data_IF_722188088906
#
_entry.id   IF_722188088906
#
_cell.length_a   1.000
_cell.length_b   1.000
_cell.length_c   1.000
_cell.angle_alpha   90.00
_cell.angle_beta   90.00
_cell.angle_gamma   90.00
#
_symmetry.space_group_name_H-M   'P 1'
#
loop_
_entity.id
_entity.type
_entity.pdbx_description
1 polymer ?
#
# COMPACT_ATOMS: atom_id res chain seq x y z
N UNK A 1 -24.69 -27.19 -13.79
CA UNK A 1 -23.96 -26.49 -14.55
C UNK A 1 -24.67 -26.57 -16.03
N UNK A 2 -24.46 -25.20 -16.93
CA UNK A 2 -25.51 -25.32 -18.15
C UNK A 2 -24.72 -24.05 -18.76
N UNK A 3 -24.49 -24.43 -19.86
CA UNK A 3 -23.83 -23.25 -21.04
C UNK A 3 -23.72 -22.15 -20.62
N UNK A 4 -23.52 -21.29 -19.73
CA UNK A 4 -23.89 -19.85 -20.57
C UNK A 4 -22.77 -19.16 -21.66
N UNK A 5 -23.42 -18.63 -22.22
CA UNK A 5 -22.57 -18.32 -23.66
C UNK A 5 -22.09 -16.92 -23.89
N UNK A 6 -20.89 -16.97 -23.23
CA UNK A 6 -19.85 -15.97 -23.02
C UNK A 6 -19.62 -14.92 -24.05
N UNK A 7 -19.98 -15.44 -25.26
CA UNK A 7 -20.03 -15.10 -26.45
C UNK A 7 -21.16 -13.67 -27.02
N UNK A 8 -22.43 -13.87 -26.21
CA UNK A 8 -23.19 -12.53 -26.06
C UNK A 8 -22.71 -11.19 -25.47
N UNK A 9 -21.55 -10.79 -24.80
CA UNK A 9 -20.69 -10.02 -24.21
C UNK A 9 -19.66 -9.57 -25.14
N UNK A 10 -19.35 -10.25 -25.56
CA UNK A 10 -18.04 -9.42 -26.77
C UNK A 10 -19.32 -9.08 -28.04
N UNK A 11 -19.99 -8.89 -28.01
CA UNK A 11 -20.53 -8.86 -29.25
C UNK A 11 -21.24 -6.95 -28.60
N UNK A 12 -21.44 -6.76 -27.72
CA UNK A 12 -21.86 -5.30 -26.94
C UNK A 12 -21.11 -4.50 -26.83
N UNK A 13 -19.14 -4.74 -27.07
CA UNK A 13 -18.60 -3.61 -27.65
C UNK A 13 -18.10 -3.00 -28.49
N UNK A 14 -19.39 -3.15 -29.93
CA UNK A 14 -18.93 -2.94 -30.79
C UNK A 14 -20.65 -2.56 -31.75
N UNK A 15 -21.69 -1.65 -31.50
CA UNK A 15 -22.60 -1.20 -31.73
C UNK A 15 -22.17 0.15 -31.82
N UNK A 16 -22.15 0.84 -32.89
CA UNK A 16 -22.05 1.75 -34.05
C UNK A 16 -22.57 3.17 -32.99
N UNK A 17 -22.28 3.91 -32.88
CA UNK A 17 -23.28 5.51 -32.77
C UNK A 17 -25.00 5.27 -33.02
N UNK A 18 -25.60 4.73 -32.30
CA UNK A 18 -27.14 4.94 -32.14
C UNK A 18 -27.31 6.27 -32.15
N UNK A 19 -28.74 6.91 -33.14
CA UNK A 19 -28.99 8.04 -33.11
C UNK A 19 -29.88 8.65 -31.83
N UNK A 20 -30.07 7.09 -30.64
CA UNK A 20 -31.22 7.70 -29.63
C UNK A 20 -30.19 7.94 -28.70
N UNK A 21 -30.54 8.80 -27.66
CA UNK A 21 -29.87 9.41 -26.90
C UNK A 21 -30.16 8.39 -25.82
N UNK A 22 -29.48 7.73 -24.58
CA UNK A 22 -29.64 6.55 -23.65
C UNK A 22 -30.62 6.60 -22.42
N UNK A 23 -31.15 8.00 -22.69
CA UNK A 23 -32.08 8.80 -21.84
C UNK A 23 -33.81 7.74 -21.82
N UNK A 24 -34.13 7.98 -23.39
CA UNK A 24 -34.96 6.81 -24.19
C UNK A 24 -35.05 5.51 -24.25
N UNK A 25 -33.76 4.84 -24.71
CA UNK A 25 -34.31 3.66 -23.99
C UNK A 25 -34.14 3.01 -23.19
N UNK A 26 -33.50 4.22 -21.83
CA UNK A 26 -33.78 3.68 -20.21
C UNK A 26 -35.08 3.96 -20.11
N UNK A 27 -36.08 5.07 -20.58
CA UNK A 27 -37.55 5.07 -20.65
C UNK A 27 -38.29 3.79 -21.30
N UNK A 28 -38.06 3.39 -22.23
CA UNK A 28 -38.78 2.33 -23.17
C UNK A 28 -38.39 0.79 -22.47
N UNK A 29 -37.19 0.74 -21.37
CA UNK A 29 -37.13 -0.21 -20.42
C UNK A 29 -38.03 -0.49 -19.40
N UNK A 30 -37.81 0.78 -18.72
CA UNK A 30 -38.83 0.75 -17.58
C UNK A 30 -40.35 0.46 -17.61
N UNK A 31 -40.85 1.35 -18.91
CA UNK A 31 -42.46 0.76 -19.71
C UNK A 31 -42.37 -0.51 -19.73
N UNK A 32 -41.34 -1.30 -20.59
CA UNK A 32 -41.65 -2.66 -20.81
C UNK A 32 -41.38 -3.40 -19.44
N UNK A 33 -40.89 -2.78 -18.33
CA UNK A 33 -40.57 -3.68 -17.32
C UNK A 33 -41.73 -3.81 -16.15
N UNK A 34 -42.77 -2.22 -16.25
CA UNK A 34 -43.97 -1.97 -16.08
C UNK A 34 -45.27 -2.63 -16.55
N UNK A 35 -44.85 -3.43 -17.75
CA UNK A 35 -46.00 -4.35 -18.61
C UNK A 35 -45.40 -5.06 -18.23
N UNK A 36 -44.83 -6.39 -18.16
CA UNK A 36 -44.29 -6.81 -17.29
C UNK A 36 -45.03 -8.05 -16.17
N UNK A 37 -46.01 -8.88 -16.66
CA UNK A 37 -46.72 -9.23 -15.00
C UNK A 37 -45.94 -10.11 -14.49
N UNK A 38 -44.43 -10.54 -14.35
CA UNK A 38 -43.38 -11.51 -13.38
C UNK A 38 -42.53 -9.85 -12.80
N UNK A 39 -42.55 -9.15 -13.01
CA UNK A 39 -41.79 -7.67 -12.87
C UNK A 39 -41.34 -7.64 -11.37
N UNK A 40 -42.41 -8.04 -10.83
CA UNK A 40 -41.71 -8.21 -8.82
C UNK A 40 -41.18 -9.22 -8.67
N UNK A 41 -41.31 -10.46 -9.60
CA UNK A 41 -40.28 -11.89 -9.26
C UNK A 41 -39.03 -11.42 -9.88
N UNK A 42 -39.00 -10.88 -11.04
CA UNK A 42 -37.57 -10.37 -11.72
C UNK A 42 -36.79 -9.70 -10.28
N UNK A 43 -37.31 -8.41 -10.16
CA UNK A 43 -36.59 -7.19 -8.99
C UNK A 43 -36.47 -7.93 -8.29
N UNK A 44 -36.67 -9.21 -7.38
CA UNK A 44 -36.52 -10.00 -5.91
C UNK A 44 -35.47 -10.97 -6.31
N UNK A 45 -35.66 -11.15 -7.52
CA UNK A 45 -34.17 -12.26 -8.22
C UNK A 45 -32.74 -11.03 -8.48
N UNK A 46 -33.08 -9.89 -9.24
CA UNK A 46 -31.94 -9.14 -9.30
C UNK A 46 -31.61 -8.45 -7.59
N UNK A 47 -32.22 -8.23 -6.65
CA UNK A 47 -32.51 -7.81 -5.29
C UNK A 47 -31.03 -8.67 -4.91
N UNK A 48 -31.44 -10.57 -4.36
CA UNK A 48 -30.94 -11.01 -3.94
C UNK A 48 -29.37 -11.34 -4.77
N UNK A 49 -29.32 -11.27 -6.02
CA UNK A 49 -28.07 -11.33 -6.88
C UNK A 49 -27.17 -10.37 -6.21
N UNK A 50 -27.82 -8.97 -6.18
CA UNK A 50 -26.98 -7.81 -6.08
C UNK A 50 -26.23 -7.86 -4.38
N UNK A 51 -27.41 -8.69 -3.81
CA UNK A 51 -26.94 -8.42 -2.26
C UNK A 51 -25.72 -9.66 -2.37
N UNK A 52 -25.80 -10.75 -3.32
CA UNK A 52 -25.01 -11.84 -3.00
C UNK A 52 -23.72 -10.96 -3.45
N UNK A 53 -23.79 -10.81 -4.32
CA UNK A 53 -22.08 -9.97 -5.14
C UNK A 53 -22.06 -9.28 -4.40
N UNK A 54 -22.59 -8.00 -3.47
CA UNK A 54 -22.03 -7.16 -2.57
C UNK A 54 -21.29 -7.69 -1.24
N UNK A 55 -22.11 -8.94 -0.67
CA UNK A 55 -21.51 -9.54 0.67
C UNK A 55 -20.22 -10.44 -0.10
N UNK A 56 -20.23 -11.24 -0.83
CA UNK A 56 -19.10 -11.67 -1.16
C UNK A 56 -17.97 -11.08 -1.81
N UNK A 57 -18.18 -9.97 -2.34
CA UNK A 57 -17.34 -8.60 -2.68
C UNK A 57 -16.42 -8.12 -1.42
N UNK A 58 -17.42 -7.73 -0.28
CA UNK A 58 -17.19 -7.37 0.84
C UNK A 58 -16.28 -8.07 1.80
N UNK A 59 -16.73 -9.76 1.62
CA UNK A 59 -16.05 -10.65 2.16
C UNK A 59 -14.53 -11.14 1.89
N UNK A 60 -14.82 -10.84 0.55
CA UNK A 60 -13.69 -10.81 -0.70
C UNK A 60 -12.43 -10.08 -0.30
N UNK A 61 -12.54 -8.58 -0.75
CA UNK A 61 -11.72 -7.30 0.05
C UNK A 61 -11.53 -7.68 1.64
N UNK A 62 -12.14 -8.04 2.25
CA UNK A 62 -11.80 -8.27 3.91
C UNK A 62 -10.83 -9.50 4.00
N UNK A 63 -10.72 -10.33 3.08
CA UNK A 63 -10.12 -11.40 3.14
C UNK A 63 -8.48 -10.95 2.41
N UNK A 64 -8.77 -10.81 1.44
CA UNK A 64 -7.59 -10.02 0.61
C UNK A 64 -7.00 -9.27 1.40
N UNK A 65 -7.52 -7.96 2.33
CA UNK A 65 -6.62 -7.58 3.11
C UNK A 65 -6.15 -8.11 4.34
N UNK A 66 -6.68 -8.23 5.12
CA UNK A 66 -6.13 -9.28 6.58
C UNK A 66 -5.53 -10.36 6.59
N UNK A 67 -5.52 -11.26 5.58
CA UNK A 67 -5.02 -12.28 5.63
C UNK A 67 -3.52 -12.37 5.39
N UNK A 68 -2.67 -11.69 4.44
CA UNK A 68 -1.05 -11.06 3.94
C UNK A 68 -0.81 -10.56 5.47
N UNK A 69 -1.51 -9.66 5.98
CA UNK A 69 -1.27 -8.86 7.55
C UNK A 69 -1.03 -10.18 8.48
N UNK A 70 -2.07 -10.45 8.28
CA UNK A 70 -2.45 -12.06 9.58
C UNK A 70 -1.00 -12.90 9.11
N UNK A 71 -0.90 -13.40 8.05
CA UNK A 71 0.15 -14.50 8.04
C UNK A 71 1.92 -13.64 8.02
N UNK A 72 2.12 -12.33 7.77
CA UNK A 72 2.87 -11.65 8.36
C UNK A 72 3.51 -11.63 9.11
N UNK A 73 2.50 -11.20 10.49
CA UNK A 73 2.48 -10.96 11.88
C UNK A 73 2.82 -12.46 12.44
N UNK A 74 1.71 -13.67 12.18
CA UNK A 74 2.07 -14.48 12.12
C UNK A 74 3.15 -15.42 12.30
N UNK A 75 3.95 -15.50 10.94
CA UNK A 75 4.75 -16.04 10.55
C UNK A 75 6.40 -15.07 11.43
N UNK A 76 6.42 -13.86 11.23
CA UNK A 76 7.11 -13.24 12.10
C UNK A 76 7.91 -13.46 13.27
N UNK A 77 6.54 -13.68 14.10
CA UNK A 77 6.65 -14.04 15.33
C UNK A 77 6.87 -15.22 16.09
N UNK A 78 6.33 -16.29 15.39
CA UNK A 78 5.92 -17.85 15.53
C UNK A 78 7.24 -18.75 15.17
N UNK A 79 7.56 -18.37 13.72
CA UNK A 79 8.45 -18.90 12.33
C UNK A 79 9.89 -18.24 12.71
N UNK A 80 9.87 -17.14 12.32
CA UNK A 80 11.27 -16.60 11.76
C UNK A 80 11.60 -16.15 13.14
N UNK A 81 11.08 -15.65 14.03
CA UNK A 81 11.86 -14.81 15.34
C UNK A 81 12.54 -16.07 16.16
N UNK A 82 12.17 -17.14 16.27
CA UNK A 82 13.25 -18.33 17.04
C UNK A 82 13.93 -18.56 16.13
N UNK A 83 13.96 -19.08 14.50
CA UNK A 83 14.85 -19.14 13.49
C UNK A 83 16.03 -18.80 13.45
N UNK A 84 15.49 -16.99 13.03
CA UNK A 84 16.53 -16.05 12.93
C UNK A 84 17.45 -15.60 14.34
N UNK A 85 16.54 -15.57 15.34
CA UNK A 85 17.80 -14.94 16.49
C UNK A 85 18.52 -16.33 16.73
N UNK A 86 18.23 -17.29 16.82
CA UNK A 86 19.06 -18.89 17.10
C UNK A 86 20.03 -18.41 16.36
N UNK A 87 20.03 -18.46 14.71
CA UNK A 87 21.09 -18.42 13.83
C UNK A 87 22.22 -16.58 13.93
N UNK A 88 21.57 -16.27 14.17
CA UNK A 88 22.10 -14.50 14.55
C UNK A 88 22.71 -14.78 15.84
N UNK A 89 22.15 -15.04 17.12
CA UNK A 89 23.16 -15.26 17.89
C UNK A 89 24.55 -16.41 17.71
N UNK A 90 24.42 -17.65 17.31
CA UNK A 90 24.88 -18.14 17.03
C UNK A 90 26.40 -17.95 15.51
N UNK A 91 26.14 -17.76 14.59
CA UNK A 91 26.51 -17.94 13.45
C UNK A 91 26.85 -16.16 13.62
N UNK A 92 26.67 -15.39 13.77
CA UNK A 92 27.07 -13.88 13.56
C UNK A 92 27.79 -13.14 14.63
N UNK A 93 28.91 -12.80 14.14
CA UNK A 93 29.99 -11.76 14.69
C UNK A 93 29.65 -9.92 14.34
N UNK A 94 28.72 -10.32 13.62
CA UNK A 94 28.30 -8.91 12.89
C UNK A 94 27.22 -8.55 13.64
N UNK A 95 27.51 -7.22 13.94
CA UNK A 95 26.70 -6.56 14.76
C UNK A 95 25.52 -5.59 13.57
N UNK A 96 26.21 -5.33 12.45
CA UNK A 96 25.42 -4.16 11.50
C UNK A 96 25.17 -4.62 10.24
N UNK A 97 23.97 -5.04 9.59
CA UNK A 97 23.72 -5.20 8.40
C UNK A 97 24.29 -4.34 7.62
N UNK A 98 24.22 -3.21 7.22
CA UNK A 98 24.78 -2.26 6.30
C UNK A 98 25.15 -1.54 6.98
N UNK A 99 26.29 -0.30 6.48
CA UNK A 99 26.87 0.87 6.40
C UNK A 99 26.50 1.93 7.06
N UNK A 100 24.92 2.00 6.90
CA UNK A 100 24.27 2.78 7.37
C UNK A 100 23.62 3.08 9.21
N UNK A 101 23.65 1.69 8.82
CA UNK A 101 23.08 1.55 10.75
C UNK A 101 24.92 1.13 11.39
N UNK A 102 25.75 0.75 10.86
CA UNK A 102 26.93 1.02 11.87
C UNK A 102 27.72 2.70 12.01
N UNK A 103 27.14 3.27 10.64
CA UNK A 103 27.41 4.83 10.69
C UNK A 103 26.53 5.54 12.37
N UNK A 104 25.33 5.25 12.07
CA UNK A 104 24.53 5.79 13.27
C UNK A 104 24.93 5.34 14.26
N UNK A 105 25.17 4.15 14.66
CA UNK A 105 25.65 3.15 16.04
C UNK A 105 27.09 4.06 16.31
N UNK A 106 27.85 4.39 15.49
CA UNK A 106 29.11 4.95 15.74
C UNK A 106 28.36 6.64 16.36
N UNK A 107 27.57 7.63 15.76
CA UNK A 107 27.74 8.44 16.11
C UNK A 107 26.69 8.64 17.59
N UNK A 108 26.07 7.47 17.49
CA UNK A 108 25.53 7.34 19.16
C UNK A 108 26.32 7.31 20.53
N UNK A 109 27.27 6.10 19.78
CA UNK A 109 28.09 6.07 20.96
C UNK A 109 28.85 7.41 21.28
N UNK A 110 29.96 8.19 19.98
CA UNK A 110 30.18 9.65 19.88
C UNK A 110 29.23 10.33 20.84
N UNK A 111 27.70 10.78 20.54
CA UNK A 111 27.06 11.46 21.20
C UNK A 111 27.12 11.30 22.87
N UNK A 112 27.20 10.12 23.36
CA UNK A 112 26.98 9.67 24.19
C UNK A 112 28.69 9.97 24.98
N UNK A 113 30.06 9.78 24.32
CA UNK A 113 31.73 10.31 24.72
C UNK A 113 31.66 11.33 24.95
N UNK A 114 31.16 12.44 24.06
CA UNK A 114 31.03 14.01 24.12
C UNK A 114 30.11 14.57 24.94
N UNK A 115 28.88 13.95 25.35
CA UNK A 115 28.39 14.18 26.87
C UNK A 115 29.13 14.18 28.06
N UNK A 116 29.34 12.89 28.14
CA UNK A 116 29.92 12.35 29.02
C UNK A 116 31.29 13.29 29.45
N UNK A 117 32.02 13.33 28.52
CA UNK A 117 33.27 13.91 28.78
C UNK A 117 32.64 15.57 29.13
N UNK A 118 31.50 16.67 28.47
CA UNK A 118 31.32 17.43 28.96
C UNK A 118 31.02 17.53 30.62
N UNK A 119 30.08 16.44 30.92
CA UNK A 119 29.85 16.35 32.32
C UNK A 119 30.88 16.39 33.61
N UNK A 120 32.10 15.79 32.42
CA UNK A 120 33.10 15.77 33.96
C UNK A 120 33.75 16.79 33.83
N UNK A 121 34.17 17.82 32.32
CA UNK A 121 34.48 18.89 32.46
C UNK A 121 34.07 19.88 33.52
N UNK A 122 32.69 19.99 33.89
CA UNK A 122 31.63 20.87 34.43
C UNK A 122 32.06 20.48 35.82
N UNK A 123 32.46 19.67 36.04
CA UNK A 123 32.52 18.72 37.77
C UNK A 123 30.98 18.50 37.90
N UNK A 124 30.04 17.61 37.56
CA UNK A 124 28.61 17.45 37.49
C UNK A 124 29.01 16.03 37.92
N UNK A 125 30.19 15.38 37.64
CA UNK A 125 30.72 13.85 38.03
C UNK A 125 31.65 14.09 38.78
N UNK A 126 31.48 14.25 40.03
CA UNK A 126 32.69 14.44 41.03
C UNK A 126 33.66 13.54 40.87
N UNK A 127 34.49 13.51 40.52
CA UNK A 127 36.13 12.83 40.04
C UNK A 127 35.77 11.36 39.95
N UNK A 128 35.17 10.71 38.74
CA UNK A 128 35.39 9.77 37.85
C UNK A 128 36.57 9.53 38.14
N UNK A 129 37.06 7.99 38.29
CA UNK A 129 38.02 7.49 38.06
C UNK A 129 37.66 7.35 36.92
N UNK A 130 39.20 7.81 35.85
CA UNK A 130 39.33 7.21 34.33
C UNK A 130 38.38 5.85 34.05
N UNK A 131 38.87 4.68 35.10
CA UNK A 131 37.86 3.60 35.22
C UNK A 131 37.04 3.76 34.74
N UNK A 132 36.30 4.15 35.92
CA UNK A 132 34.67 4.08 35.69
C UNK A 132 33.72 4.71 34.48
N UNK A 133 34.89 6.14 34.50
CA UNK A 133 34.40 6.72 32.89
C UNK A 133 34.46 5.91 31.26
N UNK A 134 35.49 5.01 31.55
CA UNK A 134 36.19 3.52 30.35
C UNK A 134 34.44 2.71 30.45
N UNK A 135 34.69 2.37 31.84
CA UNK A 135 33.54 1.31 32.36
C UNK A 135 32.26 1.70 31.77
N UNK A 136 31.37 3.36 32.06
CA UNK A 136 30.38 3.49 31.52
C UNK A 136 30.26 3.79 29.74
N UNK A 137 31.15 3.89 29.05
CA UNK A 137 31.72 4.01 27.61
C UNK A 137 31.42 2.38 27.21
N UNK A 138 32.46 1.48 27.73
CA UNK A 138 32.49 0.09 27.37
C UNK A 138 30.71 -0.62 27.67
N UNK A 139 30.05 0.10 28.84
CA UNK A 139 28.29 -0.32 29.03
C UNK A 139 28.05 -0.25 28.12
N UNK A 140 28.13 1.49 27.57
CA UNK A 140 26.95 2.11 26.67
C UNK A 140 27.31 1.55 24.97
N UNK A 141 28.71 0.96 24.91
CA UNK A 141 28.85 0.10 24.02
C UNK A 141 28.25 -0.85 23.45
N UNK A 142 28.21 -1.94 24.48
CA UNK A 142 27.27 -2.93 24.61
C UNK A 142 26.23 -2.98 24.15
N UNK A 143 25.21 -1.76 24.82
CA UNK A 143 23.84 -1.61 24.65
C UNK A 143 23.47 -1.05 23.56
N UNK A 144 24.45 -0.09 22.78
CA UNK A 144 24.48 0.38 21.34
C UNK A 144 24.42 -1.37 19.95
N UNK A 145 25.44 -2.24 20.50
CA UNK A 145 25.94 -3.15 20.16
C UNK A 145 24.63 -4.41 20.10
N UNK A 146 23.87 -4.51 20.84
CA UNK A 146 22.79 -4.97 21.54
C UNK A 146 21.61 -4.60 20.56
N UNK A 147 21.37 -3.42 20.73
CA UNK A 147 20.36 -2.43 19.83
C UNK A 147 20.14 -2.55 18.64
N UNK A 148 21.83 -2.58 18.05
CA UNK A 148 21.74 -2.57 16.14
C UNK A 148 21.77 -4.33 16.26
N UNK A 149 22.43 -4.98 16.65
CA UNK A 149 22.36 -6.44 16.44
C UNK A 149 20.65 -6.99 16.40
N UNK A 150 20.35 -6.31 17.22
CA UNK A 150 18.52 -6.65 17.36
C UNK A 150 17.79 -6.31 16.39
N UNK A 151 18.25 -4.88 15.86
CA UNK A 151 17.37 -4.16 14.66
C UNK A 151 17.98 -4.97 12.96
N UNK A 152 19.27 -5.35 13.52
CA UNK A 152 19.73 -6.07 12.20
C UNK A 152 18.59 -7.22 11.91
N UNK A 153 18.87 -8.15 13.10
CA UNK A 153 18.18 -9.45 12.79
C UNK A 153 16.35 -9.12 12.64
N UNK A 154 15.84 -8.08 13.25
CA UNK A 154 14.34 -7.54 12.83
C UNK A 154 14.02 -7.50 11.61
N UNK A 155 15.31 -6.52 10.83
CA UNK A 155 14.93 -6.61 9.35
C UNK A 155 15.20 -7.46 8.34
N UNK A 156 15.92 -8.38 8.99
CA UNK A 156 15.81 -10.09 8.30
C UNK A 156 14.32 -10.68 8.29
N UNK A 157 13.72 -10.73 9.32
CA UNK A 157 12.56 -11.56 10.19
C UNK A 157 11.36 -10.71 8.94
N UNK A 158 11.85 -9.20 8.92
CA UNK A 158 10.79 -8.49 8.11
C UNK A 158 10.37 -8.80 6.94
N UNK A 159 11.85 -8.54 5.94
CA UNK A 159 12.38 -9.35 4.58
C UNK A 159 11.36 -10.71 4.10
N UNK A 160 11.53 -11.54 5.26
CA UNK A 160 10.74 -12.53 4.61
C UNK A 160 9.62 -12.64 5.22
N UNK A 161 9.22 -11.94 6.25
CA UNK A 161 7.63 -11.83 6.41
C UNK A 161 7.05 -11.59 5.59
N UNK A 162 7.46 -9.88 4.83
CA UNK A 162 7.07 -9.55 3.69
C UNK A 162 6.61 -10.10 2.97
N UNK A 163 7.64 -11.22 2.36
CA UNK A 163 7.61 -12.17 1.53
C UNK A 163 6.60 -13.04 1.19
N UNK A 164 6.51 -13.88 2.33
CA UNK A 164 5.56 -14.67 2.74
C UNK A 164 4.23 -13.98 2.78
N UNK A 165 3.89 -12.76 2.91
CA UNK A 165 2.60 -11.91 2.82
C UNK A 165 2.50 -11.77 1.40
N UNK A 166 3.45 -11.12 0.50
CA UNK A 166 2.99 -11.41 -1.04
C UNK A 166 2.79 -12.05 -1.50
N UNK A 167 3.42 -13.16 -1.18
CA UNK A 167 3.30 -14.71 -1.81
C UNK A 167 1.92 -15.00 -1.68
N UNK A 168 1.34 -15.04 -0.03
CA UNK A 168 -0.36 -15.75 -0.01
C UNK A 168 -1.23 -14.76 -0.54
N UNK A 169 -0.96 -12.91 -0.45
CA UNK A 169 -1.99 -12.32 -1.67
C UNK A 169 -1.77 -12.41 -3.29
N UNK A 170 -0.89 -12.60 -3.30
CA UNK A 170 -0.60 -13.29 -4.88
C UNK A 170 -1.43 -14.65 -4.83
N UNK A 171 -1.22 -15.54 -4.29
CA UNK A 171 -1.75 -16.93 -3.85
C UNK A 171 -3.90 -16.61 -4.19
N UNK A 172 -3.71 -15.95 -2.77
CA UNK A 172 -5.40 -15.57 -2.84
C UNK A 172 -5.90 -15.21 -4.13
N UNK A 173 -5.46 -13.83 -5.03
CA UNK A 173 -5.72 -13.73 -6.17
C UNK A 173 -5.64 -14.49 -7.61
N UNK A 174 -5.01 -15.58 -7.29
CA UNK A 174 -4.84 -16.77 -8.53
C UNK A 174 -5.40 -17.99 -8.32
N UNK A 175 -6.26 -17.77 -6.83
CA UNK A 175 -7.13 -19.39 -6.83
C UNK A 175 -8.30 -18.69 -6.93
N UNK A 176 -8.20 -17.66 -6.16
CA UNK A 176 -10.06 -16.93 -6.41
C UNK A 176 -10.53 -16.51 -6.76
N UNK A 177 -10.16 -17.30 -8.43
CA UNK A 177 -10.57 -16.65 -9.57
C UNK A 177 -12.24 -15.92 -9.81
N UNK A 178 -12.94 -16.59 -9.40
CA UNK A 178 -14.37 -16.30 -9.19
C UNK A 178 -14.83 -14.99 -8.21
N UNK A 179 -14.16 -15.06 -7.45
CA UNK A 179 -14.48 -14.33 -6.13
C UNK A 179 -13.94 -12.93 -6.64
N UNK A 180 -12.33 -12.67 -7.75
CA UNK A 180 -12.37 -11.91 -7.80
C UNK A 180 -13.57 -11.26 -9.01
N UNK A 181 -13.89 -12.05 -9.79
CA UNK A 181 -14.32 -11.54 -11.01
C UNK A 181 -15.35 -11.35 -11.03
N UNK A 182 -16.46 -11.14 -9.54
CA UNK A 182 -17.97 -11.35 -8.72
C UNK A 182 -17.09 -9.43 -8.40
N UNK A 183 -16.04 -9.43 -7.67
CA UNK A 183 -15.22 -8.14 -7.29
C UNK A 183 -15.41 -7.00 -8.28
N UNK A 184 -14.67 -7.89 -9.36
CA UNK A 184 -14.65 -6.61 -10.58
C UNK A 184 -16.28 -6.21 -11.13
N UNK A 185 -17.16 -6.99 -11.12
CA UNK A 185 -18.37 -6.88 -11.52
C UNK A 185 -19.05 -5.70 -10.56
N UNK A 186 -18.82 -6.00 -8.93
CA UNK A 186 -19.02 -4.81 -7.89
C UNK A 186 -18.63 -3.62 -8.53
N UNK A 187 -17.14 -3.64 -8.44
CA UNK A 187 -16.61 -2.51 -8.59
C UNK A 187 -17.11 -1.35 -9.85
N UNK A 188 -16.80 -2.34 -10.67
CA UNK A 188 -17.57 -2.06 -12.54
C UNK A 188 -18.82 -1.36 -12.07
N UNK A 189 -19.99 -2.27 -11.57
CA UNK A 189 -21.37 -1.90 -10.93
C UNK A 189 -21.15 -0.24 -10.22
N UNK A 190 -20.49 -0.05 -9.56
CA UNK A 190 -20.26 0.81 -8.31
C UNK A 190 -20.07 2.05 -8.86
N UNK A 191 -19.42 2.08 -9.78
CA UNK A 191 -18.12 3.13 -10.28
C UNK A 191 -19.52 3.67 -11.56
N UNK A 192 -19.82 3.01 -12.31
CA UNK A 192 -21.27 3.35 -13.77
C UNK A 192 -21.97 3.83 -13.00
N UNK A 193 -22.89 3.34 -11.70
CA UNK A 193 -23.45 3.70 -10.84
C UNK A 193 -23.45 5.27 -10.52
N UNK A 194 -22.32 6.35 -10.12
CA UNK A 194 -22.00 7.07 -10.08
C UNK A 194 -22.53 8.49 -11.38
N UNK A 195 -22.49 9.08 -10.61
CA UNK A 195 -22.88 10.46 -11.62
C UNK A 195 -21.42 11.23 -12.20
N UNK A 196 -21.38 11.54 -13.56
CA UNK A 196 -19.84 12.07 -14.22
C UNK A 196 -19.22 13.21 -12.94
N UNK A 197 -20.10 13.85 -12.57
CA UNK A 197 -19.28 15.05 -11.00
C UNK A 197 -18.51 13.83 -10.51
N UNK A 198 -19.63 13.29 -9.58
CA UNK A 198 -18.52 12.15 -8.74
C UNK A 198 -17.60 11.35 -8.87
N UNK A 199 -17.23 10.86 -10.37
CA UNK A 199 -16.11 9.95 -10.96
C UNK A 199 -15.52 11.27 -10.98
N UNK A 200 -15.13 12.35 -11.58
CA UNK A 200 -14.31 13.30 -12.15
C UNK A 200 -14.01 13.67 -10.10
N UNK A 201 -15.30 14.11 -9.63
CA UNK A 201 -14.19 14.19 -8.01
C UNK A 201 -13.26 13.26 -7.48
N UNK A 202 -13.99 11.87 -7.12
CA UNK A 202 -12.84 10.58 -6.79
C UNK A 202 -11.45 10.30 -7.32
N UNK A 203 -11.55 10.63 -8.99
CA UNK A 203 -10.69 10.44 -9.23
C UNK A 203 -9.74 11.96 -9.05
N UNK A 204 -10.41 13.17 -8.83
CA UNK A 204 -9.04 14.43 -7.68
C UNK A 204 -8.44 14.13 -7.12
N UNK A 205 -9.55 13.33 -6.01
CA UNK A 205 -9.61 13.42 -4.71
C UNK A 205 -8.05 12.51 -4.57
N UNK A 206 -8.53 11.03 -5.03
CA UNK A 206 -7.42 10.12 -5.16
C UNK A 206 -6.19 10.95 -5.79
N UNK A 207 -5.74 11.41 -7.01
CA UNK A 207 -4.74 12.00 -7.19
C UNK A 207 -3.98 12.83 -6.37
N UNK A 208 -5.19 13.80 -5.92
CA UNK A 208 -3.98 14.39 -4.81
C UNK A 208 -3.72 13.66 -3.46
N UNK A 209 -4.78 13.24 -3.15
CA UNK A 209 -3.63 11.94 -2.02
C UNK A 209 -2.57 11.78 -2.31
N UNK A 210 -2.55 10.86 -3.48
CA UNK A 210 -1.51 9.91 -3.73
C UNK A 210 -0.41 10.57 -4.40
N UNK A 211 -0.38 11.73 -5.29
CA UNK A 211 0.36 12.51 -5.91
C UNK A 211 0.67 13.60 -5.55
N UNK A 212 -0.05 14.37 -5.26
CA UNK A 212 0.18 15.40 -4.38
C UNK A 212 1.62 15.88 -3.66
N UNK A 213 2.20 17.02 -4.01
CA UNK A 213 3.69 17.01 -3.22
C UNK A 213 3.21 18.24 -2.12
N UNK A 214 3.24 16.77 -0.87
CA UNK A 214 2.60 17.37 0.46
C UNK A 214 3.82 18.21 1.32
N UNK A 215 5.12 17.53 0.96
CA UNK A 215 6.02 18.09 1.77
C UNK A 215 7.63 16.87 1.35
N UNK A 216 8.46 17.66 0.51
CA UNK A 216 9.80 16.12 0.44
C UNK A 216 10.27 15.76 1.44
N UNK A 217 10.34 16.42 2.67
CA UNK A 217 10.49 15.82 4.14
C UNK A 217 9.55 14.81 4.57
N UNK A 218 8.56 14.76 4.07
CA UNK A 218 7.51 13.62 4.28
C UNK A 218 7.90 12.34 3.61
N UNK A 219 8.22 12.67 2.20
CA UNK A 219 8.84 11.35 1.11
C UNK A 219 10.25 10.91 1.97
N UNK A 220 11.23 11.88 2.55
CA UNK A 220 12.38 11.37 3.10
C UNK A 220 11.99 10.36 4.03
N UNK A 221 11.11 10.66 5.63
CA UNK A 221 10.48 9.90 6.47
C UNK A 221 10.39 8.49 6.00
N UNK A 222 9.32 8.86 5.16
CA UNK A 222 8.72 7.35 4.69
C UNK A 222 9.75 6.32 4.27
N UNK A 223 10.64 6.86 2.96
CA UNK A 223 11.87 5.82 2.53
C UNK A 223 12.60 5.78 3.12
N UNK A 224 12.88 6.57 4.30
CA UNK A 224 13.92 6.26 5.75
C UNK A 224 13.47 4.95 6.32
N UNK A 225 11.70 4.75 6.98
CA UNK A 225 11.08 4.39 7.40
C UNK A 225 11.15 3.00 6.59
N UNK A 226 11.06 3.03 5.20
CA UNK A 226 11.00 1.39 4.65
C UNK A 226 12.70 0.98 4.64
N UNK A 227 13.37 1.92 3.74
CA UNK A 227 14.50 1.40 4.12
C UNK A 227 15.04 0.67 4.85
N UNK A 228 14.92 1.45 6.10
CA UNK A 228 15.09 0.73 7.67
C UNK A 228 14.27 -0.64 7.68
N UNK A 229 13.03 -1.00 7.54
CA UNK A 229 12.09 -2.09 7.69
C UNK A 229 12.81 -3.36 7.15
N UNK A 230 13.62 -2.78 5.31
CA UNK A 230 14.00 -3.45 4.59
C UNK A 230 15.51 -4.02 5.18
N UNK A 231 16.07 -3.36 6.03
CA UNK A 231 17.48 -3.27 6.37
C UNK A 231 18.92 -3.19 5.16
N UNK A 232 17.94 -2.02 4.57
CA UNK A 232 19.04 -1.31 3.43
C UNK A 232 19.45 -0.33 3.94
N UNK A 233 20.75 0.14 3.51
CA UNK A 233 21.54 1.94 3.60
C UNK A 233 20.18 2.62 3.57
N UNK A 234 20.54 3.94 4.36
CA UNK A 234 19.70 4.97 4.39
C UNK A 234 20.23 6.17 3.70
N UNK A 235 20.85 5.81 2.37
CA UNK A 235 21.45 6.82 1.79
C UNK A 235 20.73 8.01 1.41
N UNK A 236 21.44 9.29 1.68
CA UNK A 236 21.24 10.78 1.17
C UNK A 236 20.64 10.82 0.49
N UNK A 237 22.26 10.12 -1.11
CA UNK A 237 21.82 10.46 -2.23
C UNK A 237 20.88 10.03 -3.19
N UNK A 238 20.47 8.28 -2.23
CA UNK A 238 19.24 7.73 -2.92
C UNK A 238 18.27 8.04 -3.06
N UNK A 239 18.38 8.80 -1.71
CA UNK A 239 16.75 9.55 -0.79
C UNK A 239 16.42 10.76 -2.09
N UNK A 240 17.51 11.28 -1.72
CA UNK A 240 17.36 13.09 -2.78
C UNK A 240 17.12 12.75 -3.74
N UNK A 241 17.49 12.17 -4.81
CA UNK A 241 17.36 11.84 -6.50
C UNK A 241 15.83 10.74 -6.41
N UNK A 242 15.50 9.73 -5.19
CA UNK A 242 13.95 9.60 -5.29
C UNK A 242 13.22 10.80 -5.16
N UNK A 243 12.91 11.14 -4.33
CA UNK A 243 12.13 12.31 -3.92
C UNK A 243 12.17 13.55 -4.60
N UNK A 244 12.93 13.70 -5.86
CA UNK A 244 13.27 14.66 -6.60
C UNK A 244 12.49 14.35 -7.93
N UNK A 245 12.86 12.48 -7.87
CA UNK A 245 12.24 12.28 -9.43
C UNK A 245 10.83 11.74 -9.76
N UNK A 246 10.79 10.89 -8.34
CA UNK A 246 9.60 9.45 -8.76
C UNK A 246 8.50 10.10 -8.22
N UNK A 247 8.15 11.17 -7.57
CA UNK A 247 6.83 11.99 -7.18
C UNK A 247 6.17 12.37 -9.09
N UNK A 248 7.13 13.19 -9.19
CA UNK A 248 7.00 14.20 -10.71
C UNK A 248 6.48 13.09 -12.02
N UNK A 249 7.50 12.10 -11.49
CA UNK A 249 6.88 11.03 -13.28
C UNK A 249 5.64 10.36 -12.80
N UNK A 250 5.61 9.81 -11.33
CA UNK A 250 4.10 9.51 -10.97
C UNK A 250 3.20 10.21 -11.18
N UNK A 251 3.19 11.70 -11.26
CA UNK A 251 1.91 12.48 -11.23
C UNK A 251 1.77 13.03 -13.16
N UNK A 252 3.16 12.66 -13.76
CA UNK A 252 2.87 12.57 -15.19
C UNK A 252 2.51 11.42 -15.83
N UNK A 253 2.83 10.11 -14.99
CA UNK A 253 2.00 8.91 -15.87
C UNK A 253 0.64 9.09 -15.29
N UNK A 254 0.08 9.39 -13.88
CA UNK A 254 -1.55 9.69 -13.55
C UNK A 254 -2.58 10.26 -14.44
N UNK A 255 -1.78 11.54 -14.44
CA UNK A 255 -2.32 12.59 -15.19
C UNK A 255 -2.51 12.23 -16.85
N UNK A 256 -1.57 11.62 -17.12
CA UNK A 256 -1.69 10.81 -18.41
C UNK A 256 -2.53 10.01 -18.58
N UNK A 257 -2.97 8.84 -17.73
CA UNK A 257 -3.97 7.78 -17.54
C UNK A 257 -5.12 8.15 -17.07
N UNK A 258 -5.81 9.19 -16.57
CA UNK A 258 -6.54 9.96 -16.03
C UNK A 258 -7.31 10.68 -17.33
N UNK A 259 -6.78 11.22 -17.71
CA UNK A 259 -6.98 12.09 -19.30
C UNK A 259 -7.50 10.61 -20.12
N UNK A 260 -6.47 9.86 -20.88
CA UNK A 260 -6.63 8.85 -21.58
C UNK A 260 -8.00 8.01 -21.14
N UNK A 261 -8.30 7.94 -19.90
CA UNK A 261 -9.41 6.77 -19.07
C UNK A 261 -10.77 7.87 -19.75
N UNK A 262 -11.23 9.10 -18.88
CA UNK A 262 -11.78 10.11 -19.15
C UNK A 262 -12.28 9.98 -20.30
N UNK A 263 -11.35 10.20 -21.10
CA UNK A 263 -11.63 10.67 -22.90
C UNK A 263 -12.42 9.48 -23.61
N UNK A 264 -12.25 8.22 -22.90
CA UNK A 264 -12.59 6.66 -23.41
C UNK A 264 -13.74 6.87 -23.01
N UNK A 265 -14.83 6.85 -21.85
CA UNK A 265 -15.57 6.58 -20.54
C UNK A 265 -16.65 8.11 -21.39
N UNK A 266 -16.40 9.28 -21.41
CA UNK A 266 -17.29 10.23 -21.73
C UNK A 266 -16.48 11.63 -21.58
N UNK A 267 -16.59 12.30 -22.84
CA UNK A 267 -16.01 13.16 -23.17
C UNK A 267 -16.32 14.65 -22.05
N UNK A 268 -17.68 14.49 -22.33
CA UNK A 268 -18.18 15.51 -21.14
C UNK A 268 -17.63 15.61 -19.16
N UNK A 269 -17.01 14.48 -19.06
CA UNK A 269 -16.32 14.17 -17.82
C UNK A 269 -14.98 14.61 -17.71
N UNK A 270 -14.28 14.41 -18.63
CA UNK A 270 -12.85 15.18 -19.72
C UNK A 270 -13.19 17.04 -19.24
N UNK A 271 -14.02 17.34 -19.61
CA UNK A 271 -14.75 18.96 -19.54
C UNK A 271 -14.55 19.24 -18.27
N UNK A 272 -15.79 18.77 -17.22
CA UNK A 272 -16.08 18.60 -15.86
C UNK A 272 -14.55 18.79 -15.51
N UNK A 273 -13.84 17.55 -15.51
CA UNK A 273 -12.33 17.48 -14.88
C UNK A 273 -11.75 18.96 -14.86
N UNK A 274 -11.64 19.16 -16.15
CA UNK A 274 -10.62 20.32 -16.35
C UNK A 274 -11.66 21.27 -15.72
N UNK A 275 -12.33 21.97 -15.66
CA UNK A 275 -13.55 22.84 -15.33
C UNK A 275 -13.47 23.22 -13.52
N UNK A 276 -13.12 21.53 -13.25
CA UNK A 276 -13.20 21.48 -11.46
C UNK A 276 -11.56 21.52 -11.17
N UNK A 277 -10.64 21.31 -11.86
CA UNK A 277 -9.06 21.20 -11.54
C UNK A 277 -8.66 22.68 -12.08
N UNK A 278 -8.79 23.47 -12.99
CA UNK A 278 -8.65 24.93 -13.04
C UNK A 278 -9.35 25.81 -11.49
#
# INVERSE_FOLDING_TARGET
>A
MKYWNLKKINQLAFEKTSVIPHSMSKLFDRFKQELNPNAEVEAIEEFKVAKYQTLTSVRYILILLVMPILVNQVSKTFLLNPVINHFWNEGNSQIFINHSQEERAFADLQRFEEKLHFEILIGKLDSISLDMAQQRISDKALEIALKYSKESADAIKNILADLMSIIIFVSILIINKRQFSILRSFINESIYGLSDTAKAFLIILFTDIFVGFHSPHGWEIVIEAILRHLGLPESRDFIFIFISTFPVILDTIFKYWIFRYLNKISPSAVATYHNMNE
#
